data_IF_150370284624
#
_entry.id   IF_150370284624
#
_cell.length_a   1.000
_cell.length_b   1.000
_cell.length_c   1.000
_cell.angle_alpha   90.00
_cell.angle_beta   90.00
_cell.angle_gamma   90.00
#
_symmetry.space_group_name_H-M   'P 1'
#
loop_
_entity.id
_entity.type
_entity.pdbx_description
1 polymer ?
#
# COMPACT_ATOMS: atom_id res chain seq x y z
N UNK A 1 0.78 -6.10 22.96
CA UNK A 1 1.86 -4.76 22.16
C UNK A 1 2.13 -4.28 23.82
N UNK A 2 3.21 -3.02 23.57
CA UNK A 2 3.28 -2.38 24.99
C UNK A 2 2.10 -1.15 24.67
N UNK A 3 1.90 -0.64 25.72
CA UNK A 3 0.73 0.60 25.92
C UNK A 3 1.35 1.76 25.47
N UNK A 4 2.47 1.90 25.65
CA UNK A 4 3.34 3.19 24.85
C UNK A 4 3.44 2.56 23.08
N UNK A 5 3.16 1.35 22.95
CA UNK A 5 3.56 0.92 21.51
C UNK A 5 2.91 2.24 20.23
N UNK A 6 3.89 2.99 19.81
CA UNK A 6 3.45 3.34 18.49
C UNK A 6 2.99 2.71 16.92
N UNK A 7 2.23 3.38 16.58
CA UNK A 7 1.70 2.72 14.84
C UNK A 7 2.66 4.01 14.27
N UNK A 8 2.86 3.59 12.85
CA UNK A 8 3.58 4.31 11.90
C UNK A 8 2.94 3.67 10.60
N UNK A 9 2.35 4.62 9.76
CA UNK A 9 1.69 4.15 8.51
C UNK A 9 2.45 5.70 7.80
N UNK A 10 2.68 4.97 6.72
CA UNK A 10 3.09 5.88 5.54
C UNK A 10 3.41 4.97 3.66
N UNK A 11 3.21 5.77 3.02
CA UNK A 11 2.71 5.85 1.52
C UNK A 11 4.00 6.05 1.17
N UNK A 12 4.36 5.65 -0.14
CA UNK A 12 5.19 5.91 -0.94
C UNK A 12 4.95 6.71 -2.22
N UNK A 13 5.45 7.93 -2.14
CA UNK A 13 4.81 9.16 -3.71
C UNK A 13 5.53 8.50 -4.65
N UNK A 14 4.47 8.50 -5.51
CA UNK A 14 4.35 8.34 -6.45
C UNK A 14 5.64 6.63 -7.38
N UNK A 15 4.79 5.95 -6.60
CA UNK A 15 5.94 4.72 -6.73
C UNK A 15 6.29 4.11 -8.08
N UNK A 16 5.38 4.20 -9.08
CA UNK A 16 5.32 3.86 -10.59
C UNK A 16 5.73 4.99 -11.26
N UNK A 17 5.32 6.06 -11.12
CA UNK A 17 6.38 6.99 -11.67
C UNK A 17 7.54 7.30 -11.84
N UNK A 18 7.69 6.86 -10.69
CA UNK A 18 8.87 7.67 -9.89
C UNK A 18 10.33 6.34 -10.13
N UNK A 19 9.48 5.04 -10.77
CA UNK A 19 10.77 4.20 -10.35
C UNK A 19 12.03 4.55 -11.41
N UNK A 20 13.18 4.40 -10.76
CA UNK A 20 14.61 4.19 -11.54
C UNK A 20 14.33 3.29 -12.36
N UNK A 21 14.42 3.73 -13.94
CA UNK A 21 14.61 2.38 -15.47
C UNK A 21 15.39 1.48 -14.79
N UNK A 22 16.56 1.87 -15.06
CA UNK A 22 18.31 0.71 -15.22
C UNK A 22 18.08 0.26 -13.54
N UNK A 23 18.29 1.34 -12.84
CA UNK A 23 18.29 0.31 -11.42
C UNK A 23 17.74 -0.70 -10.56
N UNK A 24 16.19 -0.28 -11.34
CA UNK A 24 15.64 -1.21 -11.36
C UNK A 24 15.06 -2.60 -11.64
N UNK A 25 15.95 -2.86 -13.28
CA UNK A 25 16.06 -4.09 -13.97
C UNK A 25 17.53 -4.29 -13.45
N UNK A 26 18.19 -3.46 -12.81
CA UNK A 26 19.43 -4.13 -12.17
C UNK A 26 19.00 -5.25 -10.58
N UNK A 27 18.12 -4.77 -10.21
CA UNK A 27 17.65 -5.03 -8.88
C UNK A 27 16.36 -6.19 -9.41
N UNK A 28 16.26 -6.22 -10.47
CA UNK A 28 15.45 -7.34 -10.60
C UNK A 28 16.16 -8.61 -11.04
N UNK A 29 17.26 -8.47 -11.62
CA UNK A 29 18.14 -9.47 -12.24
C UNK A 29 18.85 -10.00 -10.40
N UNK A 30 19.36 -8.82 -9.68
CA UNK A 30 19.77 -9.32 -8.70
C UNK A 30 18.68 -10.22 -7.78
N UNK A 31 17.56 -10.05 -7.93
CA UNK A 31 16.50 -10.78 -6.78
C UNK A 31 16.22 -11.91 -7.41
N UNK A 32 16.28 -12.20 -8.71
CA UNK A 32 16.53 -13.21 -9.23
C UNK A 32 17.31 -14.28 -8.77
N UNK A 33 18.60 -14.03 -9.01
CA UNK A 33 19.95 -14.48 -8.89
C UNK A 33 19.74 -14.82 -7.35
N UNK A 34 19.26 -13.97 -6.46
CA UNK A 34 19.27 -14.41 -4.80
C UNK A 34 18.45 -15.70 -4.78
N UNK A 35 17.33 -15.62 -5.38
CA UNK A 35 16.67 -16.61 -5.36
C UNK A 35 16.39 -17.93 -5.91
N UNK A 36 18.11 -17.96 -6.73
CA UNK A 36 18.58 -19.52 -6.92
C UNK A 36 18.21 -19.46 -8.65
N UNK A 37 17.53 -18.67 -9.18
CA UNK A 37 17.17 -18.53 -10.79
C UNK A 37 18.18 -18.38 -11.99
N UNK A 38 18.93 -19.18 -12.17
CA UNK A 38 19.45 -19.15 -13.58
C UNK A 38 19.02 -18.78 -15.13
N UNK A 39 17.43 -19.15 -15.17
CA UNK A 39 16.63 -19.02 -16.35
C UNK A 39 15.06 -19.16 -15.76
N UNK A 40 14.33 -18.21 -16.34
CA UNK A 40 12.77 -18.13 -15.94
C UNK A 40 12.26 -18.54 -17.15
N UNK A 41 11.13 -19.67 -17.16
CA UNK A 41 10.87 -20.72 -18.02
C UNK A 41 11.45 -20.92 -18.90
N UNK A 42 12.65 -20.92 -18.92
CA UNK A 42 13.73 -21.55 -20.04
C UNK A 42 14.59 -20.33 -20.66
N UNK A 43 13.92 -19.20 -19.92
CA UNK A 43 14.63 -17.76 -20.47
C UNK A 43 15.58 -17.75 -19.85
N UNK A 44 16.62 -17.16 -20.44
CA UNK A 44 18.14 -16.65 -19.72
C UNK A 44 17.77 -15.04 -19.03
N UNK A 45 18.52 -15.28 -18.30
CA UNK A 45 18.43 -13.85 -17.13
C UNK A 45 18.48 -12.41 -18.32
N UNK A 46 19.63 -12.51 -18.84
CA UNK A 46 20.05 -11.26 -19.53
C UNK A 46 19.08 -11.07 -21.11
N UNK A 47 18.13 -12.27 -21.21
CA UNK A 47 17.05 -12.10 -22.24
C UNK A 47 15.74 -11.70 -21.42
N UNK A 48 15.52 -11.97 -19.98
CA UNK A 48 14.97 -11.70 -18.79
C UNK A 48 14.47 -9.68 -19.03
N UNK A 49 15.97 -9.62 -18.46
CA UNK A 49 16.35 -8.44 -18.56
C UNK A 49 15.88 -7.11 -19.66
N UNK A 50 16.65 -7.96 -20.76
CA UNK A 50 16.29 -6.98 -22.00
C UNK A 50 14.64 -7.03 -22.41
N UNK A 51 13.90 -7.96 -21.88
CA UNK A 51 12.72 -7.96 -22.54
C UNK A 51 11.89 -7.26 -21.34
N UNK A 52 11.97 -7.25 -20.26
CA UNK A 52 11.94 -6.32 -19.01
C UNK A 52 11.84 -4.52 -19.52
N UNK A 53 13.40 -4.40 -20.08
CA UNK A 53 13.84 -3.01 -20.57
C UNK A 53 13.28 -2.94 -21.56
N UNK A 54 12.60 -3.21 -22.78
CA UNK A 54 11.59 -3.15 -23.31
C UNK A 54 10.47 -2.45 -22.80
N UNK A 55 9.82 -3.19 -22.10
CA UNK A 55 8.47 -3.11 -21.52
C UNK A 55 8.31 -1.67 -20.74
N UNK A 56 9.42 -1.39 -19.99
CA UNK A 56 9.53 -0.39 -19.00
C UNK A 56 9.82 1.00 -20.35
N UNK A 57 10.73 0.65 -20.97
CA UNK A 57 11.07 1.91 -21.29
C UNK A 57 10.41 2.01 -22.72
N UNK A 58 10.14 1.28 -23.52
CA UNK A 58 9.41 1.99 -24.77
C UNK A 58 7.90 2.30 -24.42
N UNK A 59 7.74 3.07 -23.36
CA UNK A 59 6.39 3.43 -22.75
C UNK A 59 6.03 4.63 -23.93
N UNK A 60 5.26 4.69 -24.90
CA UNK A 60 4.84 6.24 -24.68
C UNK A 60 3.06 6.43 -25.37
N UNK A 61 2.49 7.64 -24.75
CA UNK A 61 1.39 7.82 -24.25
C UNK A 61 1.23 9.31 -25.28
N UNK A 62 0.34 9.58 -25.32
CA UNK A 62 -0.73 10.48 -26.35
C UNK A 62 -1.38 11.48 -25.27
N UNK A 63 -1.11 12.84 -24.92
CA UNK A 63 -1.79 13.61 -24.43
C UNK A 63 -1.09 15.16 -25.19
N UNK A 64 -3.00 15.89 -25.00
CA UNK A 64 -3.02 16.85 -26.08
C UNK A 64 -2.81 16.75 -27.15
N UNK A 65 -2.91 15.85 -27.83
CA UNK A 65 -2.31 15.35 -29.46
C UNK A 65 -0.76 15.27 -29.42
N UNK A 66 0.51 15.53 -28.49
CA UNK A 66 1.37 15.29 -28.64
C UNK A 66 1.72 14.06 -28.02
N UNK A 67 3.36 13.31 -28.38
CA UNK A 67 3.49 12.01 -28.33
C UNK A 67 4.10 12.34 -26.80
N UNK A 68 4.34 11.70 -25.99
CA UNK A 68 5.51 11.68 -25.03
C UNK A 68 6.37 10.14 -24.62
N UNK A 69 6.94 10.15 -24.37
CA UNK A 69 7.86 9.55 -24.31
C UNK A 69 8.20 9.04 -22.41
N UNK A 70 7.74 7.65 -21.86
CA UNK A 70 8.13 8.00 -20.07
C UNK A 70 9.45 7.64 -20.04
N UNK A 71 10.37 8.63 -19.66
CA UNK A 71 11.82 8.44 -18.96
C UNK A 71 11.99 7.91 -17.65
N UNK A 72 11.05 7.98 -16.99
CA UNK A 72 11.30 7.61 -15.57
C UNK A 72 9.93 6.59 -15.33
N UNK A 73 9.92 5.52 -13.87
CA UNK A 73 8.69 5.14 -14.03
C UNK A 73 8.82 4.14 -14.75
N UNK A 74 7.15 3.65 -14.50
CA UNK A 74 6.60 2.65 -16.11
C UNK A 74 5.17 2.88 -15.83
N UNK A 75 4.25 2.35 -16.99
CA UNK A 75 3.46 2.63 -17.28
C UNK A 75 2.26 2.25 -16.25
N UNK A 76 1.49 3.18 -15.85
CA UNK A 76 0.59 2.62 -14.65
C UNK A 76 -0.34 1.81 -15.80
N UNK A 77 -0.85 0.76 -14.76
CA UNK A 77 -1.55 -0.09 -15.26
C UNK A 77 -1.10 -1.25 -15.55
N UNK A 78 0.02 -1.18 -16.25
CA UNK A 78 1.26 -2.06 -16.47
C UNK A 78 1.45 -3.25 -15.35
N UNK A 79 0.86 -4.69 -15.68
CA UNK A 79 1.05 -5.42 -14.23
C UNK A 79 2.42 -5.81 -14.20
N UNK A 80 3.43 -5.66 -15.03
CA UNK A 80 4.94 -5.96 -14.69
C UNK A 80 5.46 -4.29 -13.95
N UNK A 81 4.99 -3.60 -14.33
CA UNK A 81 5.42 -2.42 -13.55
C UNK A 81 5.16 -2.47 -12.06
N UNK A 82 3.94 -3.22 -11.82
CA UNK A 82 3.51 -3.32 -10.55
C UNK A 82 5.06 -4.36 -10.06
N UNK A 83 4.98 -5.56 -10.78
CA UNK A 83 5.92 -6.61 -10.53
C UNK A 83 7.15 -5.69 -10.05
N UNK A 84 7.58 -5.25 -10.55
CA UNK A 84 9.14 -4.48 -11.01
C UNK A 84 9.05 -3.51 -9.53
N UNK A 85 8.20 -2.60 -9.31
CA UNK A 85 8.05 -1.69 -8.20
C UNK A 85 8.19 -2.31 -7.05
N UNK A 86 7.41 -3.83 -7.04
CA UNK A 86 7.44 -4.57 -5.40
C UNK A 86 8.45 -5.10 -5.09
N UNK A 87 9.45 -5.53 -6.48
CA UNK A 87 10.94 -6.02 -6.48
C UNK A 87 11.91 -4.65 -5.82
N UNK A 88 11.62 -3.74 -6.44
CA UNK A 88 12.57 -2.45 -5.57
C UNK A 88 12.68 -2.16 -4.52
N UNK A 89 11.18 -2.00 -4.17
CA UNK A 89 10.68 -1.65 -3.02
C UNK A 89 11.20 -3.08 -1.82
N UNK A 90 11.07 -4.32 -2.00
CA UNK A 90 12.20 -5.37 -0.92
C UNK A 90 13.20 -5.17 -1.04
N UNK A 91 13.89 -4.70 -2.06
CA UNK A 91 15.63 -4.08 -1.82
C UNK A 91 15.59 -2.83 -1.19
N UNK A 92 14.96 -1.88 -1.47
CA UNK A 92 15.10 -0.63 -0.57
C UNK A 92 14.29 -0.84 0.78
N UNK A 93 13.72 -1.51 1.21
CA UNK A 93 13.34 -1.88 2.56
C UNK A 93 14.17 -2.49 3.75
N UNK A 94 15.07 -3.38 3.12
CA UNK A 94 16.01 -4.08 3.84
C UNK A 94 16.17 -3.30 4.67
N UNK A 95 17.15 -2.01 4.37
CA UNK A 95 17.28 -1.07 5.12
C UNK A 95 16.55 -0.63 6.33
N UNK A 96 15.33 -0.71 6.49
CA UNK A 96 14.09 -0.86 7.32
C UNK A 96 14.35 -2.20 8.39
N UNK A 97 13.91 -2.97 7.68
CA UNK A 97 13.51 -4.62 7.97
C UNK A 97 15.08 -5.13 9.10
N UNK A 98 15.88 -4.89 8.08
CA UNK A 98 17.35 -5.48 8.49
C UNK A 98 18.16 -5.00 9.96
N UNK A 99 17.80 -3.94 10.36
CA UNK A 99 18.12 -3.15 11.75
C UNK A 99 18.02 -4.15 12.88
N UNK A 100 18.92 -4.43 14.02
CA UNK A 100 19.05 -5.06 14.64
C UNK A 100 18.24 -4.45 15.91
N UNK A 101 17.95 -3.15 15.75
CA UNK A 101 17.22 -2.33 17.04
C UNK A 101 15.77 -2.54 16.93
N UNK A 102 15.35 -3.15 15.27
CA UNK A 102 13.83 -3.44 15.16
C UNK A 102 13.86 -5.29 15.93
N UNK A 103 13.08 -5.43 17.03
CA UNK A 103 13.28 -6.11 18.16
C UNK A 103 11.73 -6.74 18.24
N UNK A 104 11.25 -7.67 17.81
CA UNK A 104 9.88 -7.67 18.07
C UNK A 104 8.88 -6.43 17.62
N UNK A 105 9.00 -5.41 17.00
CA UNK A 105 8.02 -4.82 16.14
C UNK A 105 7.66 -5.28 14.65
N UNK A 106 6.59 -5.46 14.35
CA UNK A 106 5.72 -5.73 12.71
C UNK A 106 6.24 -4.40 11.93
N UNK A 107 6.63 -5.31 10.79
CA UNK A 107 6.53 -4.49 9.90
C UNK A 107 5.36 -4.96 8.49
N UNK A 108 4.87 -4.14 7.84
CA UNK A 108 4.09 -5.40 6.65
C UNK A 108 3.53 -3.76 5.22
N UNK A 109 4.06 -4.37 4.39
CA UNK A 109 4.04 -3.54 3.27
C UNK A 109 3.18 -4.18 2.22
N UNK A 110 1.89 -3.34 1.78
CA UNK A 110 1.00 -3.94 0.58
C UNK A 110 1.34 -2.77 -0.63
N UNK A 111 2.08 -3.08 -1.48
CA UNK A 111 2.30 -2.59 -2.20
C UNK A 111 3.13 -0.87 -2.18
N UNK A 112 2.61 -0.23 -1.66
CA UNK A 112 3.13 1.59 -1.54
C UNK A 112 2.74 1.54 -0.08
N UNK A 113 1.87 1.21 0.39
CA UNK A 113 1.60 1.13 2.11
C UNK A 113 2.23 0.54 2.67
N UNK A 114 2.87 0.99 3.60
CA UNK A 114 3.50 0.59 4.38
C UNK A 114 3.10 0.83 6.16
N UNK A 115 3.12 -0.18 7.13
CA UNK A 115 2.54 -0.42 8.33
C UNK A 115 3.53 -0.81 8.85
N UNK A 116 4.06 -0.17 10.07
CA UNK A 116 4.62 -0.54 11.04
C UNK A 116 4.28 -0.27 12.87
N UNK A 117 4.64 -1.27 13.74
CA UNK A 117 4.58 -0.86 15.14
C UNK A 117 6.57 -0.22 15.36
N UNK A 118 6.18 0.14 16.51
CA UNK A 118 7.72 1.24 17.26
C UNK A 118 7.44 0.76 18.79
N UNK A 119 8.16 -0.12 19.81
CA UNK A 119 8.14 0.12 21.06
C UNK A 119 9.10 0.93 21.66
N UNK A 120 10.15 2.39 21.06
CA UNK A 120 10.97 2.83 21.51
C UNK A 120 10.46 4.68 21.03
N UNK A 121 11.06 5.49 21.53
CA UNK A 121 10.72 6.87 21.58
C UNK A 121 9.91 7.37 20.20
N UNK A 122 9.25 8.37 20.14
CA UNK A 122 8.92 8.82 19.12
C UNK A 122 9.79 9.47 18.15
N UNK A 123 10.60 9.94 18.81
CA UNK A 123 12.27 11.12 18.48
C UNK A 123 13.26 10.09 17.61
N UNK A 124 13.27 8.78 18.05
CA UNK A 124 13.84 7.48 17.37
C UNK A 124 13.33 7.47 15.61
N UNK A 125 11.81 7.16 16.20
CA UNK A 125 11.06 6.53 14.94
C UNK A 125 11.27 7.85 13.84
N UNK A 126 11.42 9.08 14.41
CA UNK A 126 11.23 9.75 13.65
C UNK A 126 12.74 10.43 12.97
N UNK A 127 13.29 10.28 13.52
CA UNK A 127 15.12 10.54 13.38
C UNK A 127 15.38 9.31 11.98
N UNK A 128 14.71 7.63 11.92
CA UNK A 128 14.90 6.72 11.47
C UNK A 128 14.22 6.65 9.92
N UNK A 129 12.70 7.61 10.24
CA UNK A 129 12.12 7.51 9.01
C UNK A 129 12.92 8.55 7.97
N UNK A 130 13.13 10.39 8.66
CA UNK A 130 13.84 11.05 7.97
C UNK A 130 15.14 10.73 7.49
N UNK A 131 15.69 9.84 8.17
CA UNK A 131 17.27 9.13 7.70
C UNK A 131 16.29 8.20 5.83
N UNK A 132 15.76 7.07 6.27
CA UNK A 132 15.25 6.54 5.29
C UNK A 132 14.27 7.45 3.92
N UNK A 133 14.21 8.43 4.23
CA UNK A 133 13.51 9.62 3.07
C UNK A 133 14.71 10.09 2.17
N UNK A 134 16.15 9.76 2.90
CA UNK A 134 17.58 10.41 2.28
C UNK A 134 18.13 8.89 1.78
N UNK A 135 17.42 8.25 1.30
CA UNK A 135 18.10 7.06 0.89
C UNK A 135 18.70 6.68 -0.37
N UNK A 136 17.46 7.09 -0.90
CA UNK A 136 16.99 7.21 -2.19
C UNK A 136 16.14 8.43 -3.04
N UNK A 137 16.90 9.11 -4.01
CA UNK A 137 16.41 10.58 -4.60
C UNK A 137 14.98 10.37 -4.67
N UNK A 138 14.60 9.04 -5.91
CA UNK A 138 13.40 8.70 -6.39
C UNK A 138 12.18 8.47 -5.07
N UNK A 139 12.59 7.76 -4.03
CA UNK A 139 11.47 7.17 -3.34
C UNK A 139 11.51 8.48 -2.23
N UNK A 140 9.45 8.85 -2.29
CA UNK A 140 9.65 9.82 -0.87
C UNK A 140 8.37 9.64 0.43
N UNK A 141 8.54 9.26 1.34
CA UNK A 141 7.55 8.76 1.93
C UNK A 141 6.54 9.82 2.71
N UNK A 142 5.86 9.48 2.97
CA UNK A 142 4.46 10.37 3.77
C UNK A 142 4.30 9.55 4.71
N UNK A 143 5.12 9.74 5.71
CA UNK A 143 4.46 9.19 7.19
C UNK A 143 3.63 9.47 8.23
N UNK A 144 3.02 8.80 9.28
CA UNK A 144 2.07 9.12 10.12
C UNK A 144 2.60 8.31 11.38
N UNK A 145 2.77 9.16 11.94
CA UNK A 145 3.08 8.29 13.93
C UNK A 145 1.81 8.45 14.72
N UNK A 146 1.43 7.36 15.54
CA UNK A 146 0.56 7.73 16.69
C UNK A 146 0.18 6.30 17.25
N UNK A 147 -0.56 6.65 18.31
CA UNK A 147 -1.18 5.29 18.68
C UNK A 147 -2.37 5.12 18.28
N UNK A 148 -3.48 5.78 17.40
CA UNK A 148 -4.46 5.78 16.48
C UNK A 148 -4.29 5.93 15.10
N UNK A 149 -3.74 5.12 13.98
CA UNK A 149 -3.76 5.76 12.83
C UNK A 149 -4.79 4.87 11.90
N UNK A 150 -5.25 5.09 10.69
CA UNK A 150 -5.92 4.37 9.46
C UNK A 150 -4.63 4.09 8.82
N UNK A 151 -5.22 2.84 8.23
CA UNK A 151 -3.94 1.83 7.35
C UNK A 151 -5.35 0.96 6.51
N UNK A 152 -5.02 1.56 5.15
CA UNK A 152 -6.16 0.89 4.08
C UNK A 152 -7.57 1.35 4.80
N UNK A 153 -8.49 0.58 4.72
CA UNK A 153 -9.96 0.58 5.15
C UNK A 153 -9.72 0.40 7.34
N UNK A 154 -8.99 0.57 7.39
CA UNK A 154 -9.15 0.00 9.21
C UNK A 154 -8.58 0.75 10.04
N UNK A 155 -8.95 1.04 10.85
CA UNK A 155 -8.14 2.27 11.80
C UNK A 155 -7.83 1.16 12.83
N UNK A 156 -6.58 1.64 13.13
CA UNK A 156 -5.82 0.88 14.26
C UNK A 156 -5.82 1.49 15.37
N UNK A 157 -6.45 1.15 16.58
CA UNK A 157 -6.06 1.72 18.17
C UNK A 157 -5.16 1.19 18.90
N UNK A 158 -3.97 1.51 19.41
CA UNK A 158 -3.60 1.20 20.66
C UNK A 158 -3.83 1.10 21.95
N UNK A 159 -4.97 0.14 22.45
CA UNK A 159 -6.09 0.44 23.66
C UNK A 159 -4.94 -0.56 24.80
N UNK A 160 -4.51 0.76 25.09
CA UNK A 160 -3.21 0.30 26.44
C UNK A 160 -2.58 -0.72 26.51
N UNK A 161 -2.05 -1.53 25.27
CA UNK A 161 -1.39 -2.74 24.73
C UNK A 161 -2.53 -3.70 23.40
N UNK A 162 -3.35 -3.53 23.77
CA UNK A 162 -4.23 -4.27 22.73
C UNK A 162 -4.57 -3.36 21.92
N UNK A 163 -4.38 -4.17 20.55
CA UNK A 163 -5.17 -3.81 19.76
C UNK A 163 -6.64 -3.84 19.26
N UNK A 164 -7.07 -2.33 19.28
CA UNK A 164 -8.51 -2.20 18.91
C UNK A 164 -8.53 -1.76 17.33
N UNK A 165 -9.61 -2.53 16.50
CA UNK A 165 -9.91 -1.98 15.17
C UNK A 165 -11.30 -1.95 14.95
N UNK A 166 -11.32 -0.81 14.03
CA UNK A 166 -12.50 -0.10 13.57
C UNK A 166 -12.73 -0.14 11.83
N UNK A 167 -13.90 0.15 11.36
CA UNK A 167 -13.94 0.58 9.86
C UNK A 167 -13.37 1.99 9.83
N UNK A 168 -12.44 2.62 8.78
CA UNK A 168 -11.68 4.05 8.72
C UNK A 168 -12.52 4.36 7.51
N UNK A 169 -13.57 5.59 7.97
CA UNK A 169 -14.20 6.08 7.08
C UNK A 169 -13.37 7.70 6.76
N UNK A 170 -12.72 7.64 5.41
CA UNK A 170 -11.92 9.13 5.15
C UNK A 170 -13.06 10.63 5.31
N UNK A 171 -12.36 11.24 6.14
CA UNK A 171 -13.23 12.57 6.20
C UNK A 171 -13.72 13.01 5.16
N UNK A 172 -13.68 13.02 3.47
CA UNK A 172 -14.24 13.45 2.34
C UNK A 172 -14.10 12.43 1.50
N UNK A 173 -14.62 11.38 1.99
CA UNK A 173 -15.46 10.39 0.90
C UNK A 173 -16.92 10.10 1.27
N UNK A 174 -17.63 11.11 0.22
CA UNK A 174 -19.17 10.97 0.28
C UNK A 174 -19.39 9.42 0.28
N UNK A 175 -20.40 9.38 1.01
CA UNK A 175 -20.95 8.06 1.21
C UNK A 175 -21.96 7.70 0.18
N UNK A 176 -21.60 7.71 -1.17
CA UNK A 176 -22.12 7.40 -2.52
C UNK A 176 -21.90 5.94 -2.45
N UNK A 177 -23.31 4.87 -2.51
CA UNK A 177 -23.31 4.16 -3.20
C UNK A 177 -24.29 4.17 -4.21
N UNK A 178 -24.04 3.21 -5.12
CA UNK A 178 -25.52 2.91 -5.80
C UNK A 178 -26.52 3.35 -5.75
N UNK A 179 -27.28 4.14 -6.10
CA UNK A 179 -28.84 4.48 -6.09
C UNK A 179 -29.44 3.23 -6.10
N UNK A 180 -30.38 3.02 -5.26
CA UNK A 180 -31.42 2.25 -5.67
C UNK A 180 -32.01 1.94 -6.59
N UNK A 181 -32.19 2.70 -7.02
CA UNK A 181 -33.38 3.11 -8.62
C UNK A 181 -32.54 3.34 -9.78
N UNK A 182 -30.92 2.75 -9.61
CA UNK A 182 -30.67 3.23 -10.93
C UNK A 182 -30.80 1.68 -11.65
N UNK A 183 -30.24 1.66 -12.93
CA UNK A 183 -30.67 0.22 -13.61
C UNK A 183 -29.41 -0.73 -13.68
N UNK A 184 -29.20 -0.95 -12.54
CA UNK A 184 -28.36 -2.11 -12.00
C UNK A 184 -28.77 -3.09 -11.71
N UNK A 185 -28.00 -4.34 -11.84
CA UNK A 185 -28.73 -5.56 -11.92
C UNK A 185 -28.87 -5.78 -9.77
N UNK A 186 -30.03 -6.67 -9.74
CA UNK A 186 -30.52 -6.94 -8.03
C UNK A 186 -28.95 -7.38 -7.24
N UNK A 187 -28.27 -8.09 -7.99
CA UNK A 187 -27.03 -8.52 -7.18
C UNK A 187 -26.12 -7.47 -6.82
N UNK A 188 -26.15 -6.27 -7.54
CA UNK A 188 -25.24 -5.66 -7.31
C UNK A 188 -25.43 -4.79 -5.93
N UNK A 189 -26.84 -4.20 -5.83
CA UNK A 189 -27.56 -3.80 -4.15
C UNK A 189 -27.18 -4.66 -3.53
N UNK A 190 -27.22 -6.14 -3.53
CA UNK A 190 -27.36 -7.12 -2.40
C UNK A 190 -25.76 -7.25 -1.83
N UNK A 191 -24.91 -7.02 -3.20
CA UNK A 191 -23.38 -7.13 -2.93
C UNK A 191 -22.68 -5.70 -2.17
N UNK A 192 -23.15 -4.80 -2.17
CA UNK A 192 -22.94 -3.53 -1.83
C UNK A 192 -23.05 -3.81 -0.37
N UNK A 193 -24.90 -4.46 0.01
CA UNK A 193 -24.76 -4.12 1.34
C UNK A 193 -23.91 -5.58 2.38
N UNK A 194 -23.59 -6.84 1.20
CA UNK A 194 -23.33 -7.91 2.36
C UNK A 194 -21.47 -7.80 2.18
N UNK A 195 -21.18 -6.62 1.81
CA UNK A 195 -19.64 -6.17 1.41
C UNK A 195 -19.31 -5.82 2.37
N UNK A 196 -20.03 -4.28 3.06
CA UNK A 196 -20.38 -3.74 3.72
C UNK A 196 -20.40 -3.90 4.88
N UNK A 197 -21.09 -4.96 5.46
CA UNK A 197 -22.09 -5.51 6.74
C UNK A 197 -20.38 -6.34 6.82
N UNK A 198 -19.68 -7.64 5.91
CA UNK A 198 -18.88 -8.43 6.58
C UNK A 198 -17.27 -7.58 6.37
N UNK A 199 -17.39 -6.29 6.01
CA UNK A 199 -16.35 -5.24 6.44
C UNK A 199 -16.23 -4.97 7.55
N UNK A 200 -17.60 -4.50 8.16
CA UNK A 200 -18.01 -4.04 9.56
C UNK A 200 -17.44 -5.06 10.53
N UNK A 201 -17.95 -6.48 10.31
CA UNK A 201 -18.12 -7.72 11.18
C UNK A 201 -16.29 -7.76 11.23
N UNK A 202 -15.42 -7.72 10.38
CA UNK A 202 -13.82 -8.35 9.86
C UNK A 202 -13.29 -7.33 10.69
N UNK A 203 -13.63 -5.66 10.52
CA UNK A 203 -12.77 -4.83 11.36
C UNK A 203 -12.80 -4.47 12.27
N UNK A 204 -13.95 -4.53 13.11
CA UNK A 204 -14.19 -4.20 14.44
C UNK A 204 -14.01 -5.03 15.63
N UNK A 205 -12.97 -4.84 16.18
CA UNK A 205 -12.82 -5.56 17.58
C UNK A 205 -13.73 -5.70 18.43
N UNK A 206 -14.43 -4.84 18.74
CA UNK A 206 -16.03 -5.28 19.83
C UNK A 206 -17.43 -5.49 19.16
N UNK A 207 -17.92 -5.57 19.77
CA UNK A 207 -19.40 -6.19 19.19
C UNK A 207 -20.15 -4.71 19.22
N UNK A 208 -19.80 -3.61 20.25
CA UNK A 208 -20.17 -2.24 19.90
C UNK A 208 -19.87 -1.44 19.03
N UNK A 209 -18.68 -1.68 18.59
CA UNK A 209 -17.93 -0.84 16.97
C UNK A 209 -18.67 -1.35 15.88
N UNK A 210 -18.95 -2.61 16.16
CA UNK A 210 -19.71 -3.10 15.28
C UNK A 210 -20.87 -2.58 14.92
N UNK A 211 -22.02 -2.48 16.00
CA UNK A 211 -23.08 -1.89 15.88
C UNK A 211 -23.20 -0.36 15.67
N UNK A 212 -22.21 0.14 16.00
CA UNK A 212 -22.20 1.67 15.52
C UNK A 212 -21.83 1.62 13.87
N UNK A 213 -21.15 1.03 13.59
CA UNK A 213 -20.62 1.26 12.08
C UNK A 213 -21.44 0.71 11.43
N UNK A 214 -22.96 -0.47 11.99
CA UNK A 214 -23.80 -1.21 11.40
C UNK A 214 -24.98 -0.41 11.17
N UNK A 215 -25.04 0.52 11.82
CA UNK A 215 -25.70 1.90 12.58
C UNK A 215 -25.56 2.70 10.94
N UNK A 216 -24.21 3.30 11.04
CA UNK A 216 -23.73 4.07 10.22
C UNK A 216 -24.19 3.86 8.44
N UNK A 217 -24.02 2.33 8.39
CA UNK A 217 -24.23 1.90 6.97
C UNK A 217 -25.70 1.98 6.88
N UNK A 218 -26.58 1.85 7.89
CA UNK A 218 -27.65 1.71 7.57
C UNK A 218 -28.25 2.92 7.15
N UNK A 219 -28.01 4.14 7.90
CA UNK A 219 -28.04 4.73 7.38
C UNK A 219 -27.76 5.93 6.31
N UNK A 220 -26.56 5.84 5.40
CA UNK A 220 -25.76 5.86 4.53
C UNK A 220 -27.00 5.04 3.39
N UNK A 221 -27.30 3.76 4.08
CA UNK A 221 -28.34 3.37 2.54
C UNK A 221 -29.83 3.99 2.34
N UNK A 222 -29.64 4.47 3.48
CA UNK A 222 -31.54 4.99 4.10
C UNK A 222 -31.43 6.61 2.72
N UNK A 223 -30.23 7.40 2.91
CA UNK A 223 -29.90 8.67 2.56
C UNK A 223 -29.49 8.52 0.90
N UNK A 224 -29.46 7.37 0.32
CA UNK A 224 -28.78 6.94 -1.29
C UNK A 224 -30.57 6.84 -2.30
N UNK A 225 -31.63 6.89 -1.66
CA UNK A 225 -32.47 6.77 -2.07
C UNK A 225 -33.39 5.58 -2.19
#
# INVERSE_FOLDING_TARGET
>A
MKPSTLFCTFDIRNLYTMLPQEEALNVLVEFLHMHGYRKVKGIPLDSIRKLASVVLKENVFVYDNKFYHQTTGGAMGSSFTLTLANIFMWQWQKGLVRRPDITGEFFGRYIDDIFMTWNRSEHELRKLLDQANTWHPNIKLDYKIGQSLPFLDVLLTNNHGILATSVYHKPNAEPYVVPFNSDHPRHVFVNIIQTLLTRAVRYSSTFDIFNYERRSIKLMLLYNG
#
